data_IF_906782651521
#
_entry.id   IF_906782651521
#
_cell.length_a   1.000
_cell.length_b   1.000
_cell.length_c   1.000
_cell.angle_alpha   90.00
_cell.angle_beta   90.00
_cell.angle_gamma   90.00
#
_symmetry.space_group_name_H-M   'P 1'
#
loop_
_entity.id
_entity.type
_entity.pdbx_description
1 polymer ?
#
# COMPACT_ATOMS: atom_id res chain seq x y z
N UNK A 1 13.75 -11.77 5.07
CA UNK A 1 13.58 -12.35 3.28
C UNK A 1 12.33 -12.84 3.38
N UNK A 2 11.90 -12.39 2.38
CA UNK A 2 10.62 -13.15 1.56
C UNK A 2 10.71 -14.38 1.71
N UNK A 3 12.01 -15.05 2.36
CA UNK A 3 11.93 -16.69 1.92
C UNK A 3 11.60 -17.12 3.75
N UNK A 4 11.23 -16.81 4.55
CA UNK A 4 11.04 -16.84 5.72
C UNK A 4 9.66 -16.23 6.45
N UNK A 5 8.67 -15.85 6.00
CA UNK A 5 7.57 -15.62 6.45
C UNK A 5 7.08 -17.33 6.43
N UNK A 6 6.45 -17.98 7.98
CA UNK A 6 5.61 -18.87 8.31
C UNK A 6 4.30 -18.13 8.42
N UNK A 7 3.04 -17.85 7.42
CA UNK A 7 2.06 -18.45 7.40
C UNK A 7 1.79 -19.47 8.36
N UNK A 8 2.15 -20.20 9.78
CA UNK A 8 1.93 -21.02 10.28
C UNK A 8 0.78 -21.10 11.74
N UNK A 9 0.20 -21.36 12.17
CA UNK A 9 -0.19 -21.55 13.70
C UNK A 9 0.92 -21.19 14.92
N UNK A 10 0.79 -20.69 15.81
CA UNK A 10 1.74 -20.31 16.97
C UNK A 10 2.17 -21.75 17.51
N UNK A 11 3.30 -21.87 17.11
CA UNK A 11 4.13 -22.87 17.74
C UNK A 11 4.35 -23.76 16.03
N UNK A 12 3.94 -23.70 14.99
CA UNK A 12 4.19 -24.13 13.85
C UNK A 12 5.89 -24.07 13.28
N UNK A 13 6.64 -25.50 13.38
CA UNK A 13 8.28 -25.30 13.15
C UNK A 13 8.76 -24.11 11.89
N UNK A 14 9.26 -23.30 11.71
CA UNK A 14 9.39 -22.66 10.54
C UNK A 14 10.08 -23.30 9.54
N UNK A 15 9.40 -23.46 8.32
CA UNK A 15 9.77 -24.48 7.15
C UNK A 15 10.86 -22.96 6.41
N UNK A 16 11.59 -22.96 6.64
CA UNK A 16 12.48 -22.39 4.96
C UNK A 16 11.68 -22.71 4.05
N UNK A 17 10.74 -21.59 3.60
CA UNK A 17 10.44 -21.46 2.25
C UNK A 17 11.97 -21.26 1.15
N UNK A 18 12.33 -21.86 0.02
CA UNK A 18 12.65 -21.50 -1.02
C UNK A 18 11.71 -21.44 -2.10
N UNK A 19 11.39 -20.14 -2.02
CA UNK A 19 10.68 -19.68 -3.48
C UNK A 19 10.70 -20.06 -4.63
N UNK A 20 10.25 -20.46 -5.45
CA UNK A 20 10.99 -21.17 -6.57
C UNK A 20 10.53 -19.55 -7.53
N UNK A 21 9.63 -18.71 -6.98
CA UNK A 21 9.77 -17.21 -7.85
C UNK A 21 11.58 -16.52 -7.34
N UNK A 22 11.53 -15.69 -8.12
CA UNK A 22 12.60 -14.95 -8.30
C UNK A 22 12.91 -13.69 -7.27
N UNK A 23 12.19 -13.94 -6.43
CA UNK A 23 11.99 -12.69 -5.02
C UNK A 23 12.92 -12.06 -4.94
N UNK A 24 12.98 -11.33 -4.42
CA UNK A 24 14.36 -10.55 -3.97
C UNK A 24 14.48 -10.68 -2.57
N UNK A 25 15.46 -10.63 -2.01
CA UNK A 25 15.51 -10.79 -0.12
C UNK A 25 15.26 -9.45 0.20
N UNK A 26 14.68 -8.84 0.84
CA UNK A 26 14.44 -7.70 1.68
C UNK A 26 13.64 -8.11 2.76
N UNK A 27 14.00 -8.05 3.85
CA UNK A 27 13.97 -8.30 5.28
C UNK A 27 13.01 -6.73 5.55
N UNK A 28 13.46 -6.01 5.41
CA UNK A 28 12.99 -4.25 5.79
C UNK A 28 11.41 -4.56 5.62
N UNK A 29 11.39 -4.24 3.64
CA UNK A 29 10.10 -4.56 2.99
C UNK A 29 9.27 -5.85 3.73
N UNK A 30 9.51 -7.02 3.20
CA UNK A 30 9.47 -8.09 4.18
C UNK A 30 8.27 -7.95 5.13
N UNK A 31 9.10 -7.43 5.73
CA UNK A 31 8.34 -6.86 7.66
C UNK A 31 7.41 -6.07 7.31
N UNK A 32 7.82 -4.90 6.90
CA UNK A 32 6.49 -3.41 5.93
C UNK A 32 5.61 -4.68 5.71
N UNK A 33 5.78 -5.00 4.36
CA UNK A 33 4.45 -5.93 3.78
C UNK A 33 3.69 -7.14 4.80
N UNK A 34 4.86 -7.64 5.62
CA UNK A 34 3.82 -8.37 6.53
C UNK A 34 3.27 -7.67 7.97
N UNK A 35 3.38 -6.89 8.11
CA UNK A 35 2.77 -5.62 9.40
C UNK A 35 1.58 -5.42 9.03
N UNK A 36 1.46 -4.85 7.65
CA UNK A 36 0.46 -3.54 7.44
C UNK A 36 -1.17 -4.27 6.80
N UNK A 37 -1.48 -5.72 6.59
CA UNK A 37 -2.74 -6.81 6.76
C UNK A 37 -2.92 -6.67 8.49
N UNK A 38 -2.08 -6.33 9.11
CA UNK A 38 -2.46 -7.05 10.69
C UNK A 38 -2.91 -5.70 11.22
N UNK A 39 -2.33 -4.58 10.67
CA UNK A 39 -2.43 -3.50 11.57
C UNK A 39 -4.17 -2.92 10.71
N UNK A 40 -4.18 -2.67 9.33
CA UNK A 40 -5.35 -3.16 8.55
C UNK A 40 -6.62 -3.67 9.01
N UNK A 41 -6.39 -4.83 9.66
CA UNK A 41 -7.44 -5.97 10.72
C UNK A 41 -8.00 -5.17 11.65
N UNK A 42 -7.35 -4.39 12.53
CA UNK A 42 -6.73 -3.71 13.11
C UNK A 42 -6.09 -4.73 15.27
N UNK A 43 -5.38 -5.34 14.36
CA UNK A 43 -4.27 -6.19 15.15
C UNK A 43 -3.23 -5.32 15.72
N UNK A 44 -2.72 -5.02 16.56
CA UNK A 44 -1.55 -4.55 17.21
C UNK A 44 -0.74 -5.33 17.52
N UNK A 45 0.50 -4.85 17.99
CA UNK A 45 1.12 -5.69 19.20
C UNK A 45 0.95 -5.00 20.37
N UNK A 46 -0.24 -4.43 21.26
CA UNK A 46 -0.98 -4.81 22.24
C UNK A 46 -2.19 -5.84 21.76
N UNK A 47 -2.13 -6.83 22.89
CA UNK A 47 -3.30 -7.52 23.11
C UNK A 47 -4.73 -6.81 22.97
N UNK A 48 -5.15 -7.82 22.42
CA UNK A 48 -6.86 -7.53 22.24
C UNK A 48 -7.61 -7.64 23.56
N UNK A 49 -9.05 -6.11 23.69
CA UNK A 49 -9.17 -6.29 25.20
C UNK A 49 -10.40 -8.02 24.81
N UNK A 50 -10.81 -7.99 23.80
CA UNK A 50 -11.64 -9.68 23.61
C UNK A 50 -10.49 -10.89 23.11
N UNK A 51 -11.11 -11.61 24.23
CA UNK A 51 -10.08 -13.18 23.60
C UNK A 51 -10.29 -13.33 22.34
N UNK A 52 -9.62 -13.33 21.31
CA UNK A 52 -9.91 -13.95 19.93
C UNK A 52 -9.22 -15.42 20.47
N UNK A 53 -10.10 -15.85 19.21
CA UNK A 53 -9.05 -17.76 19.34
C UNK A 53 -7.50 -17.67 18.54
N UNK A 54 -7.43 -16.69 17.94
CA UNK A 54 -6.08 -16.74 17.84
C UNK A 54 -4.92 -14.86 18.55
N UNK A 55 -4.23 -14.62 19.12
CA UNK A 55 -3.52 -13.90 19.35
C UNK A 55 -2.19 -13.60 18.55
N UNK A 56 -2.17 -12.60 17.66
CA UNK A 56 -1.42 -12.27 16.46
C UNK A 56 -0.46 -11.02 17.14
N UNK A 57 -0.65 -10.53 18.54
CA UNK A 57 0.01 -8.93 19.23
C UNK A 57 1.01 -9.74 19.06
N UNK A 58 1.93 -11.00 19.64
CA UNK A 58 3.36 -11.25 19.39
C UNK A 58 4.42 -10.97 18.59
N UNK A 59 3.30 -11.26 17.30
CA UNK A 59 3.96 -11.66 15.88
C UNK A 59 3.89 -10.27 15.47
N UNK A 60 3.09 -9.43 15.87
CA UNK A 60 3.40 -7.77 15.19
C UNK A 60 4.04 -7.16 16.15
N UNK A 61 4.58 -7.41 17.22
CA UNK A 61 5.38 -6.96 18.42
C UNK A 61 6.87 -7.46 17.61
N UNK A 62 7.06 -8.56 17.07
CA UNK A 62 8.14 -9.05 16.82
C UNK A 62 8.96 -8.35 15.94
N UNK A 63 8.20 -7.97 14.70
CA UNK A 63 8.20 -6.98 13.37
C UNK A 63 8.32 -5.80 14.07
N UNK A 64 7.88 -4.73 14.83
CA UNK A 64 7.54 -3.93 15.29
C UNK A 64 9.33 -3.87 15.63
N UNK A 65 9.64 -4.84 16.75
CA UNK A 65 10.90 -4.47 17.41
C UNK A 65 12.35 -4.87 16.79
N UNK A 66 11.95 -5.64 15.52
CA UNK A 66 13.23 -6.00 14.30
C UNK A 66 12.86 -4.84 13.56
N UNK A 67 12.15 -4.30 13.21
CA UNK A 67 12.21 -2.31 12.66
C UNK A 67 12.85 -1.61 13.73
N UNK A 68 12.46 -1.70 14.45
CA UNK A 68 12.92 -0.06 15.34
C UNK A 68 14.59 -0.37 15.51
N UNK A 69 14.97 -2.10 16.02
CA UNK A 69 16.48 -2.41 16.13
C UNK A 69 17.58 -1.94 14.60
N UNK A 70 16.55 -2.31 13.70
CA UNK A 70 16.95 -1.80 12.35
C UNK A 70 17.35 -0.24 11.94
N UNK A 71 16.64 0.36 12.32
CA UNK A 71 16.81 1.79 12.26
C UNK A 71 17.90 2.41 12.64
N UNK A 72 18.43 3.15 11.56
CA UNK A 72 19.83 3.80 11.72
C UNK A 72 19.65 5.16 12.59
N UNK A 73 20.40 6.04 13.16
CA UNK A 73 20.36 6.93 13.61
C UNK A 73 20.29 8.51 13.04
N UNK A 74 19.89 7.97 11.79
CA UNK A 74 19.34 9.00 10.60
C UNK A 74 17.70 8.90 10.16
N UNK A 75 17.80 7.90 11.05
CA UNK A 75 15.96 7.06 10.48
C UNK A 75 15.88 6.13 9.63
N UNK A 76 16.65 5.79 8.91
CA UNK A 76 16.52 5.04 7.89
C UNK A 76 16.63 3.55 8.06
N UNK A 77 15.00 2.89 7.64
CA UNK A 77 15.54 1.29 8.06
C UNK A 77 16.10 0.43 7.50
N UNK A 78 17.48 1.00 6.01
CA UNK A 78 18.08 -0.17 5.06
C UNK A 78 16.66 -0.34 4.06
N UNK A 79 17.08 -1.11 3.08
CA UNK A 79 16.23 -2.08 2.14
C UNK A 79 16.00 -0.68 0.90
N UNK A 80 16.55 -0.01 0.95
CA UNK A 80 16.30 1.32 -0.06
C UNK A 80 15.17 1.97 0.10
N UNK A 81 15.20 3.06 -0.43
CA UNK A 81 13.67 4.18 -0.61
C UNK A 81 12.07 3.50 -1.43
N UNK A 82 12.72 2.21 -1.56
CA UNK A 82 11.08 1.40 -1.79
C UNK A 82 10.93 1.01 -0.57
N UNK A 83 12.04 0.17 0.10
CA UNK A 83 11.42 -0.51 1.51
C UNK A 83 11.48 0.20 2.77
N UNK A 84 11.97 1.58 2.63
CA UNK A 84 11.69 2.37 3.97
C UNK A 84 10.27 3.32 4.17
N UNK A 85 9.62 3.55 3.04
CA UNK A 85 8.34 4.17 3.11
C UNK A 85 7.29 3.32 3.26
N UNK A 86 7.21 1.86 2.65
CA UNK A 86 6.57 0.62 3.10
C UNK A 86 6.24 0.25 4.83
N UNK A 87 7.79 0.40 5.68
CA UNK A 87 8.05 0.64 7.36
C UNK A 87 7.30 1.57 7.47
N UNK A 88 7.67 2.64 7.05
CA UNK A 88 6.91 4.10 7.44
C UNK A 88 5.79 3.99 7.46
N UNK A 89 4.75 3.56 6.91
CA UNK A 89 3.44 3.47 6.78
C UNK A 89 2.92 2.32 7.93
N UNK A 90 3.96 1.13 8.15
CA UNK A 90 3.45 0.12 9.24
C UNK A 90 3.43 1.26 10.45
N UNK A 91 4.62 1.65 10.89
CA UNK A 91 4.96 1.89 11.98
C UNK A 91 4.45 3.24 12.49
N UNK A 92 4.16 4.45 11.33
CA UNK A 92 2.79 5.22 11.48
C UNK A 92 1.65 5.24 12.17
N UNK A 93 0.86 3.61 11.37
CA UNK A 93 -0.49 3.09 11.77
C UNK A 93 0.00 2.25 12.78
N UNK A 94 0.83 1.93 13.57
CA UNK A 94 0.92 1.23 14.41
C UNK A 94 1.16 2.35 15.46
N UNK A 95 1.50 3.14 15.73
CA UNK A 95 1.88 4.26 16.60
C UNK A 95 -0.04 5.41 16.63
N UNK A 96 -0.62 5.74 15.28
CA UNK A 96 -2.00 5.89 15.75
C UNK A 96 -2.74 5.20 16.38
N UNK A 97 -2.64 3.53 16.05
CA UNK A 97 -3.54 2.92 17.07
C UNK A 97 -3.19 2.87 18.15
N UNK A 98 -1.77 3.06 19.02
CA UNK A 98 -1.68 2.72 20.19
C UNK A 98 -1.34 3.25 20.69
N UNK A 99 -0.69 5.02 20.58
CA UNK A 99 -0.09 6.15 21.10
C UNK A 99 0.91 5.80 21.84
N UNK A 100 1.93 4.14 21.45
CA UNK A 100 3.29 3.84 21.96
C UNK A 100 4.06 5.01 21.85
N UNK A 101 4.46 5.40 22.63
CA UNK A 101 5.93 6.14 22.71
C UNK A 101 7.27 5.97 22.17
N UNK A 102 7.40 4.83 21.91
CA UNK A 102 9.25 4.27 21.26
C UNK A 102 8.39 3.77 19.85
N UNK A 103 7.22 3.37 19.69
CA UNK A 103 7.16 3.43 18.08
C UNK A 103 7.18 4.98 17.72
N UNK A 104 6.41 5.83 18.40
CA UNK A 104 5.88 7.47 17.78
C UNK A 104 7.83 7.47 17.38
N UNK A 105 8.59 7.51 18.57
CA UNK A 105 10.14 8.30 17.91
C UNK A 105 10.51 7.07 16.84
N UNK A 106 10.61 6.03 16.94
CA UNK A 106 10.91 5.68 15.44
C UNK A 106 10.06 6.43 13.82
N UNK A 107 8.87 6.29 14.11
CA UNK A 107 8.47 6.68 12.86
C UNK A 107 8.59 8.12 12.81
N UNK A 108 8.63 9.07 13.76
CA UNK A 108 8.84 10.40 13.45
C UNK A 108 10.21 10.48 12.63
N UNK A 109 11.62 9.97 13.19
CA UNK A 109 12.60 9.64 12.75
C UNK A 109 12.40 9.19 11.09
N UNK A 110 11.92 8.31 10.63
CA UNK A 110 11.37 7.63 9.85
C UNK A 110 10.67 8.47 8.50
N UNK A 111 9.42 9.00 9.12
CA UNK A 111 9.42 10.63 8.69
C UNK A 111 10.71 11.39 8.15
N UNK A 112 10.89 12.12 9.05
CA UNK A 112 12.43 12.80 9.69
C UNK A 112 13.77 12.86 8.05
N UNK A 113 13.51 11.30 7.92
CA UNK A 113 14.74 10.88 6.58
C UNK A 113 13.96 10.84 5.51
N UNK A 114 12.51 10.44 5.21
CA UNK A 114 11.73 10.67 3.71
C UNK A 114 11.79 12.25 3.60
N UNK A 115 11.19 12.74 4.38
CA UNK A 115 11.69 14.92 4.25
C UNK A 115 12.86 14.74 3.85
N UNK A 116 13.86 14.25 4.33
CA UNK A 116 15.28 14.71 4.26
C UNK A 116 15.83 14.04 2.12
N UNK A 117 15.44 13.19 2.36
CA UNK A 117 15.21 12.19 1.14
C UNK A 117 14.82 12.56 -0.36
N UNK A 118 14.01 13.54 -0.16
CA UNK A 118 13.15 14.37 -1.18
C UNK A 118 14.04 15.38 -2.03
N UNK A 119 13.73 14.80 -3.52
CA UNK A 119 14.32 15.74 -4.57
C UNK A 119 13.42 16.96 -4.05
N UNK A 120 14.50 17.62 -4.86
CA UNK A 120 14.33 19.52 -5.02
C UNK A 120 12.93 19.50 -6.10
N UNK A 121 13.08 18.46 -7.10
CA UNK A 121 11.82 18.23 -8.04
C UNK A 121 10.54 17.83 -7.62
N UNK A 122 10.40 17.27 -6.15
CA UNK A 122 9.62 16.97 -5.49
C UNK A 122 9.63 15.53 -5.57
N UNK A 123 10.12 14.68 -5.99
CA UNK A 123 9.71 13.06 -6.04
C UNK A 123 10.68 12.59 -4.96
N UNK A 124 10.59 11.47 -4.92
CA UNK A 124 11.67 10.60 -4.66
C UNK A 124 11.84 9.22 -6.02
N UNK A 125 13.03 8.20 -5.55
CA UNK A 125 13.66 7.06 -6.24
C UNK A 125 14.14 6.00 -5.66
N UNK A 126 15.01 5.49 -5.59
CA UNK A 126 15.94 4.55 -5.22
C UNK A 126 16.37 4.87 -3.81
N UNK A 127 17.41 6.23 -3.95
CA UNK A 127 18.35 6.70 -3.39
C UNK A 127 17.88 8.08 -3.26
N UNK A 128 18.64 8.72 -1.74
CA UNK A 128 18.37 9.80 -1.51
C UNK A 128 18.13 11.16 -2.52
N UNK A 129 17.84 12.26 -2.73
CA UNK A 129 17.65 13.02 -3.57
C UNK A 129 18.05 12.59 -4.97
N UNK A 130 17.95 11.32 -5.02
CA UNK A 130 17.62 11.24 -6.75
C UNK A 130 16.44 11.76 -7.26
N UNK A 131 16.76 12.25 -8.76
CA UNK A 131 15.39 12.47 -9.40
C UNK A 131 14.06 11.48 -8.99
N UNK A 132 12.83 12.06 -9.36
CA UNK A 132 12.01 11.00 -8.47
C UNK A 132 11.48 9.79 -9.96
N UNK A 133 10.57 8.87 -9.07
CA UNK A 133 9.69 7.95 -9.69
C UNK A 133 8.42 8.34 -9.83
N UNK A 134 7.33 7.73 -10.59
CA UNK A 134 5.75 7.95 -9.91
C UNK A 134 5.63 6.57 -8.68
N UNK A 135 6.34 5.67 -8.83
CA UNK A 135 5.96 4.55 -7.80
C UNK A 135 6.74 4.41 -6.64
N UNK A 136 7.88 4.80 -6.58
CA UNK A 136 8.63 5.55 -5.62
C UNK A 136 7.90 6.50 -4.64
N UNK A 137 7.63 7.65 -5.48
CA UNK A 137 7.22 8.95 -5.00
C UNK A 137 5.46 8.30 -4.21
N UNK A 138 4.86 7.75 -5.07
CA UNK A 138 3.72 6.79 -4.60
C UNK A 138 3.77 6.96 -3.16
N UNK A 139 4.58 5.89 -2.50
CA UNK A 139 4.67 4.98 -1.23
C UNK A 139 5.15 6.25 -0.27
N UNK A 140 6.12 7.29 -0.68
CA UNK A 140 6.88 8.00 0.31
C UNK A 140 5.67 9.73 0.60
N UNK A 141 4.62 9.52 -0.62
CA UNK A 141 3.18 10.09 -0.23
C UNK A 141 2.26 9.89 0.60
N UNK A 142 2.52 7.78 0.56
CA UNK A 142 1.15 7.10 1.46
C UNK A 142 2.08 7.32 3.37
N UNK A 143 3.04 7.20 2.89
CA UNK A 143 4.12 7.47 4.40
C UNK A 143 3.72 8.76 4.99
N UNK A 144 4.04 9.85 4.39
CA UNK A 144 3.84 11.26 4.93
C UNK A 144 2.25 11.46 5.13
N UNK A 145 1.56 10.89 4.29
CA UNK A 145 0.11 10.87 4.82
C UNK A 145 -0.53 10.32 6.33
N UNK A 146 -0.09 8.89 6.08
CA UNK A 146 -0.23 7.90 7.18
C UNK A 146 0.32 8.95 8.58
N UNK A 147 1.92 9.38 8.69
CA UNK A 147 2.52 10.09 9.46
C UNK A 147 1.48 11.48 9.90
N UNK A 148 1.18 12.14 9.26
CA UNK A 148 0.35 12.79 9.27
C UNK A 148 -1.13 12.58 10.22
N UNK A 149 -1.81 11.47 9.97
CA UNK A 149 -2.96 10.94 10.45
C UNK A 149 -2.84 10.89 11.45
N UNK A 150 -1.32 9.65 11.73
CA UNK A 150 -0.83 9.64 12.91
C UNK A 150 -0.50 10.57 13.96
N UNK A 151 -0.56 12.24 13.80
CA UNK A 151 -0.13 12.85 14.11
C UNK A 151 1.34 13.41 14.76
N UNK A 152 2.11 12.89 13.18
CA UNK A 152 3.52 13.02 13.50
C UNK A 152 3.58 14.46 12.77
N UNK A 153 4.99 14.93 13.42
CA UNK A 153 5.11 16.28 12.00
C UNK A 153 5.39 15.92 10.90
N UNK A 154 4.84 16.68 10.07
CA UNK A 154 4.88 16.45 8.39
C UNK A 154 4.42 17.77 7.92
N UNK A 155 5.97 18.40 7.61
CA UNK A 155 5.26 20.04 7.27
C UNK A 155 4.56 20.17 5.56
N UNK A 156 3.82 21.13 5.59
CA UNK A 156 2.91 21.06 4.55
C UNK A 156 3.56 21.80 3.52
N UNK A 157 4.96 22.16 3.28
CA UNK A 157 5.54 22.59 2.04
C UNK A 157 5.99 20.96 1.12
N UNK A 158 6.73 20.13 1.64
CA UNK A 158 6.93 18.77 1.19
C UNK A 158 5.91 18.38 0.12
N UNK A 159 4.02 18.36 0.42
CA UNK A 159 3.12 18.45 -0.51
C UNK A 159 2.98 18.88 -1.20
N UNK A 160 3.50 20.79 -1.26
CA UNK A 160 3.49 21.17 -2.92
C UNK A 160 4.92 21.27 -3.40
N UNK A 161 5.73 20.36 -3.05
CA UNK A 161 6.76 20.16 -3.94
C UNK A 161 6.58 18.54 -4.49
N UNK A 162 5.54 17.65 -4.04
CA UNK A 162 4.89 16.20 -4.72
C UNK A 162 4.29 16.75 -5.82
N UNK A 163 3.06 18.32 -5.56
CA UNK A 163 2.74 18.25 -6.58
C UNK A 163 3.31 18.80 -7.89
N UNK A 164 3.88 19.77 -7.48
CA UNK A 164 5.17 19.82 -9.10
C UNK A 164 5.73 18.53 -9.53
N UNK A 165 5.95 17.81 -8.76
CA UNK A 165 6.42 16.46 -9.29
C UNK A 165 5.49 15.69 -9.85
N UNK A 166 4.07 15.43 -9.73
CA UNK A 166 2.94 15.07 -10.05
C UNK A 166 2.10 15.35 -11.72
N UNK A 167 2.54 16.88 -11.96
CA UNK A 167 2.36 17.99 -12.49
C UNK A 167 3.60 17.55 -13.83
N UNK A 168 4.95 17.07 -13.62
CA UNK A 168 5.77 16.95 -14.76
C UNK A 168 5.43 15.45 -14.94
N UNK A 169 4.85 14.82 -14.51
CA UNK A 169 4.75 13.24 -15.06
C UNK A 169 3.07 13.49 -15.37
N UNK A 170 2.15 14.23 -15.56
CA UNK A 170 1.03 14.11 -15.52
C UNK A 170 0.61 14.18 -17.41
N UNK A 171 -0.12 13.66 -18.41
CA UNK A 171 -0.32 14.00 -19.30
C UNK A 171 -1.81 14.54 -19.31
N UNK A 172 -2.20 15.90 -19.31
CA UNK A 172 -3.22 16.48 -19.55
C UNK A 172 -4.08 16.36 -20.57
N UNK A 173 -3.47 15.60 -21.88
CA UNK A 173 -4.33 15.36 -22.75
C UNK A 173 -5.44 14.26 -22.09
N UNK A 174 -4.52 13.25 -21.55
CA UNK A 174 -5.65 11.54 -21.55
C UNK A 174 -5.84 11.84 -20.40
N UNK A 175 -5.21 12.03 -19.08
CA UNK A 175 -5.72 12.62 -17.90
C UNK A 175 -4.43 11.60 -17.08
N UNK A 176 -3.20 10.99 -17.57
CA UNK A 176 -2.77 9.65 -17.27
C UNK A 176 -1.35 9.97 -16.64
N UNK A 177 -0.51 9.37 -16.05
CA UNK A 177 0.54 9.72 -15.48
C UNK A 177 1.68 8.66 -15.89
N UNK A 178 2.80 8.68 -16.30
CA UNK A 178 4.04 8.40 -16.67
C UNK A 178 4.99 8.28 -15.33
N UNK A 179 5.74 7.54 -16.00
CA UNK A 179 6.99 7.01 -14.67
C UNK A 179 7.87 7.90 -14.32
N UNK A 180 8.76 8.32 -15.49
CA UNK A 180 9.49 9.91 -14.72
C UNK A 180 9.19 11.09 -16.01
N UNK A 181 8.20 10.65 -16.90
CA UNK A 181 8.11 11.78 -17.78
C UNK A 181 6.29 11.92 -18.04
N UNK A 182 5.86 12.61 -18.76
CA UNK A 182 4.59 13.03 -18.88
C UNK A 182 3.90 11.38 -19.87
N UNK A 183 2.70 10.84 -19.09
CA UNK A 183 2.34 9.62 -20.13
C UNK A 183 1.18 9.09 -19.30
N UNK A 184 0.52 8.14 -19.80
CA UNK A 184 -0.76 7.44 -19.39
C UNK A 184 -0.07 5.90 -19.20
N UNK A 185 0.15 5.47 -18.07
CA UNK A 185 0.70 4.50 -17.89
C UNK A 185 -0.41 3.96 -16.92
N UNK A 186 -1.47 2.85 -16.65
CA UNK A 186 -2.27 2.54 -15.92
C UNK A 186 -2.00 2.31 -14.77
N UNK A 187 -1.05 1.92 -14.28
CA UNK A 187 -0.19 1.63 -12.97
C UNK A 187 0.32 3.27 -12.24
N UNK A 188 0.68 4.14 -13.49
CA UNK A 188 1.37 5.23 -12.08
C UNK A 188 0.21 6.27 -12.81
N UNK A 189 -0.93 6.18 -13.52
CA UNK A 189 -2.19 6.52 -13.05
C UNK A 189 -2.79 6.65 -12.08
N UNK A 190 -3.39 5.35 -11.63
CA UNK A 190 -3.60 4.56 -10.24
C UNK A 190 -2.80 5.65 -8.98
N UNK A 191 -1.44 5.15 -9.13
CA UNK A 191 -0.33 6.44 -7.82
C UNK A 191 -0.53 7.70 -7.94
N UNK A 192 -0.70 8.02 -9.19
CA UNK A 192 -0.34 9.57 -8.99
C UNK A 192 -2.07 10.15 -9.19
N UNK A 193 -3.10 9.32 -9.41
CA UNK A 193 -4.57 9.83 -8.78
C UNK A 193 -4.13 9.42 -7.23
N UNK A 194 -4.01 8.35 -6.25
CA UNK A 194 -4.20 8.25 -5.10
C UNK A 194 -3.32 9.46 -5.08
N UNK A 195 -2.20 9.77 -5.10
CA UNK A 195 -1.45 10.87 -4.27
C UNK A 195 -2.31 12.39 -4.53
N UNK A 196 -2.71 12.38 -5.19
CA UNK A 196 -3.67 13.80 -5.79
C UNK A 196 -4.80 13.96 -4.60
N UNK A 197 -5.30 12.58 -4.54
CA UNK A 197 -6.79 12.71 -3.57
C UNK A 197 -6.00 12.61 -1.98
N UNK A 198 -4.75 11.89 -1.82
CA UNK A 198 -4.01 12.57 -0.31
C UNK A 198 -3.99 13.46 0.29
N UNK A 199 -3.81 14.93 -0.97
CA UNK A 199 -3.54 15.65 -1.01
C UNK A 199 -5.06 16.88 -0.65
N UNK A 200 -5.81 16.13 -1.08
CA UNK A 200 -7.20 16.73 -0.72
C UNK A 200 -7.42 16.94 -2.41
N UNK A 201 -7.58 16.65 -3.72
CA UNK A 201 -7.81 16.59 -5.03
C UNK A 201 -9.39 16.17 -4.82
N UNK A 202 -10.02 16.98 -5.13
CA UNK A 202 -11.58 16.59 -5.25
C UNK A 202 -12.24 15.68 -6.00
N UNK A 203 -12.71 14.84 -5.79
CA UNK A 203 -13.46 13.38 -7.00
C UNK A 203 -14.04 13.66 -7.99
N UNK A 204 -14.75 14.92 -8.22
CA UNK A 204 -15.17 15.83 -9.34
C UNK A 204 -13.92 16.19 -10.12
N UNK A 205 -12.72 16.14 -9.61
CA UNK A 205 -11.55 17.20 -10.90
C UNK A 205 -11.70 16.78 -12.06
N UNK A 206 -11.49 17.17 -13.29
CA UNK A 206 -11.71 16.80 -14.60
C UNK A 206 -10.59 15.82 -14.80
N UNK A 207 -9.46 15.86 -14.50
CA UNK A 207 -8.28 15.00 -14.60
C UNK A 207 -8.29 13.66 -14.06
N UNK A 208 -9.31 13.92 -12.73
CA UNK A 208 -8.97 12.73 -12.11
C UNK A 208 -10.25 11.72 -12.83
N UNK A 209 -11.28 12.24 -13.03
CA UNK A 209 -12.18 11.40 -13.77
C UNK A 209 -11.62 11.02 -14.78
N UNK A 210 -10.73 11.62 -16.18
CA UNK A 210 -10.41 10.96 -17.16
C UNK A 210 -9.29 9.82 -16.99
N UNK A 211 -8.54 9.90 -15.39
CA UNK A 211 -7.97 8.78 -15.14
C UNK A 211 -8.64 7.73 -14.69
N UNK A 212 -10.40 7.88 -13.89
CA UNK A 212 -10.95 6.87 -13.97
C UNK A 212 -11.07 5.76 -15.12
N UNK A 213 -10.88 6.95 -16.33
CA UNK A 213 -11.63 5.83 -17.61
C UNK A 213 -10.42 5.13 -18.10
N UNK A 214 -9.08 5.59 -17.80
CA UNK A 214 -7.92 4.69 -18.32
C UNK A 214 -8.30 3.49 -17.29
N UNK A 215 -8.27 3.41 -16.02
CA UNK A 215 -8.66 2.19 -14.87
C UNK A 215 -9.53 1.79 -15.19
N UNK A 216 -10.76 1.86 -15.44
CA UNK A 216 -11.81 0.83 -16.54
C UNK A 216 -11.63 0.56 -17.43
N UNK A 217 -10.86 0.77 -18.11
CA UNK A 217 -10.18 0.06 -19.39
C UNK A 217 -9.47 -1.06 -19.05
N UNK A 218 -8.68 -1.37 -17.97
CA UNK A 218 -7.56 -1.99 -17.83
C UNK A 218 -7.87 -3.06 -16.48
N UNK A 219 -9.51 -2.89 -15.91
CA UNK A 219 -9.77 -3.91 -15.11
C UNK A 219 -10.09 -5.28 -14.90
N UNK A 220 -9.61 -5.82 -14.40
CA UNK A 220 -9.25 -7.31 -14.30
C UNK A 220 -10.38 -8.15 -14.99
N UNK A 221 -11.85 -7.94 -14.94
CA UNK A 221 -12.84 -7.96 -14.95
C UNK A 221 -13.20 -7.81 -16.65
N UNK A 222 -12.37 -6.45 -16.85
CA UNK A 222 -12.56 -6.11 -18.54
C UNK A 222 -11.64 -7.13 -19.64
N UNK A 223 -9.87 -7.17 -18.52
CA UNK A 223 -9.20 -7.16 -19.18
C UNK A 223 -8.22 -8.57 -18.46
N UNK A 224 -8.53 -9.33 -18.02
CA UNK A 224 -8.05 -10.61 -17.25
C UNK A 224 -6.51 -10.26 -17.96
N UNK A 225 -6.00 -10.40 -18.65
CA UNK A 225 -4.53 -10.50 -18.63
C UNK A 225 -3.96 -9.20 -18.30
N UNK A 226 -4.86 -8.08 -17.96
CA UNK A 226 -3.81 -7.24 -17.33
C UNK A 226 -4.18 -7.29 -15.75
N UNK A 227 -4.13 -8.28 -15.06
CA UNK A 227 -4.28 -8.73 -13.86
C UNK A 227 -2.67 -8.19 -13.25
N UNK A 228 -2.82 -7.14 -12.33
CA UNK A 228 -1.38 -6.68 -11.78
C UNK A 228 -1.98 -6.17 -10.46
N UNK A 229 -1.25 -6.67 -9.44
CA UNK A 229 -1.90 -6.98 -7.95
C UNK A 229 -1.52 -5.64 -7.22
N UNK A 230 -0.09 -5.12 -8.27
CA UNK A 230 0.22 -3.50 -7.58
C UNK A 230 -0.83 -2.67 -7.88
N UNK A 231 -1.01 -2.88 -9.40
CA UNK A 231 -2.04 -1.88 -9.65
C UNK A 231 -3.60 -1.48 -9.10
N UNK A 232 -3.83 -2.94 -8.71
CA UNK A 232 -4.95 -3.52 -8.41
C UNK A 232 -4.89 -2.52 -7.01
N UNK A 233 -4.10 -2.80 -6.29
CA UNK A 233 -4.10 -2.13 -5.21
C UNK A 233 -4.32 -0.66 -5.02
N UNK A 234 -3.67 0.13 -5.89
CA UNK A 234 -3.30 1.32 -6.03
C UNK A 234 -4.58 2.12 -6.63
N UNK A 235 -5.22 1.10 -7.78
CA UNK A 235 -6.59 1.30 -8.18
C UNK A 235 -7.57 1.09 -7.35
N UNK A 236 -7.73 0.24 -6.71
CA UNK A 236 -8.82 0.20 -5.58
C UNK A 236 -9.17 1.45 -4.60
N UNK A 237 -7.92 1.64 -3.93
CA UNK A 237 -7.90 2.89 -3.17
C UNK A 237 -8.38 4.36 -3.97
N UNK A 238 -8.17 4.59 -4.92
CA UNK A 238 -8.54 5.07 -5.82
C UNK A 238 -10.03 5.10 -6.36
N UNK A 239 -10.43 4.07 -7.13
CA UNK A 239 -12.22 4.34 -7.09
C UNK A 239 -12.61 3.92 -5.52
N UNK A 240 -12.34 3.38 -4.92
CA UNK A 240 -12.98 3.97 -3.28
C UNK A 240 -13.59 5.40 -2.85
N UNK A 241 -12.78 6.12 -2.95
CA UNK A 241 -12.25 7.21 -2.93
C UNK A 241 -13.09 8.16 -4.00
N UNK A 242 -13.05 8.06 -5.17
CA UNK A 242 -14.53 8.46 -5.69
C UNK A 242 -15.20 8.17 -5.81
N UNK A 243 -16.03 6.94 -5.06
CA UNK A 243 -17.61 6.59 -4.73
C UNK A 243 -18.29 6.49 -6.02
N UNK A 244 -19.61 6.16 -5.27
CA UNK A 244 -20.14 5.92 -6.31
C UNK A 244 -20.03 4.53 -7.72
N UNK A 245 -20.63 5.30 -8.76
CA UNK A 245 -20.37 4.39 -10.11
C UNK A 245 -19.23 4.18 -10.55
N UNK A 246 -17.96 4.96 -10.18
CA UNK A 246 -16.61 4.29 -10.49
C UNK A 246 -16.17 3.03 -9.23
N UNK A 247 -16.83 3.22 -7.79
CA UNK A 247 -16.52 2.49 -7.26
C UNK A 247 -17.21 1.09 -6.91
N UNK A 248 -18.39 1.40 -7.83
CA UNK A 248 -19.59 -0.03 -8.11
C UNK A 248 -18.92 -0.88 -9.16
N UNK A 249 -18.34 -0.32 -10.34
CA UNK A 249 -17.68 -0.67 -11.49
C UNK A 249 -16.31 -1.25 -11.27
N UNK A 250 -16.34 -1.05 -10.51
CA UNK A 250 -14.60 -1.78 -9.95
C UNK A 250 -14.40 -2.42 -9.29
N UNK A 251 -15.56 -2.66 -7.79
CA UNK A 251 -15.52 -3.49 -7.12
C UNK A 251 -16.10 -4.64 -7.24
N UNK A 252 -17.58 -4.42 -7.65
CA UNK A 252 -18.71 -5.28 -8.09
C UNK A 252 -18.50 -6.02 -9.91
N UNK A 253 -17.93 -4.80 -10.73
CA UNK A 253 -17.69 -4.93 -12.06
C UNK A 253 -18.35 -4.68 -12.60
N UNK A 254 -18.00 -4.48 -14.36
CA UNK A 254 -19.08 -4.16 -15.17
C UNK A 254 -20.42 -4.58 -15.01
N UNK A 255 -21.49 -3.67 -15.74
CA UNK A 255 -22.70 -3.87 -15.85
C UNK A 255 -23.23 -4.41 -17.27
N UNK A 256 -24.10 -5.94 -17.43
CA UNK A 256 -24.08 -6.19 -18.47
C UNK A 256 -25.35 -7.18 -17.90
N UNK A 257 -26.77 -6.59 -18.73
CA UNK A 257 -27.97 -7.19 -18.29
C UNK A 257 -28.87 -6.88 -16.82
N UNK A 258 -28.21 -5.84 -16.52
CA UNK A 258 -29.34 -5.20 -14.94
C UNK A 258 -28.33 -5.84 -14.40
N UNK A 259 -27.01 -6.75 -14.40
CA UNK A 259 -26.34 -7.60 -13.24
C UNK A 259 -25.05 -7.30 -13.22
N UNK A 260 -24.17 -7.07 -12.30
CA UNK A 260 -22.84 -6.70 -11.97
C UNK A 260 -21.96 -7.61 -11.77
N UNK A 261 -20.85 -8.12 -12.38
CA UNK A 261 -20.10 -9.29 -11.92
C UNK A 261 -18.62 -9.24 -12.64
N UNK A 262 -17.83 -9.86 -11.83
CA UNK A 262 -16.30 -10.04 -12.14
C UNK A 262 -15.78 -8.80 -11.46
N UNK A 263 -15.77 -8.47 -10.33
CA UNK A 263 -15.45 -7.33 -9.60
C UNK A 263 -14.56 -8.09 -9.01
N UNK A 264 -13.51 -6.65 -8.56
CA UNK A 264 -12.38 -6.96 -8.02
C UNK A 264 -12.27 -7.66 -7.05
N UNK A 265 -13.10 -7.46 -6.18
CA UNK A 265 -13.63 -8.40 -4.71
C UNK A 265 -13.64 -9.74 -5.06
N UNK A 266 -14.24 -9.66 -6.19
CA UNK A 266 -14.63 -11.66 -6.40
C UNK A 266 -13.75 -12.26 -7.09
N UNK A 267 -12.90 -11.35 -8.03
CA UNK A 267 -11.36 -11.83 -8.30
C UNK A 267 -11.05 -12.05 -7.58
N UNK A 268 -10.54 -11.48 -6.88
CA UNK A 268 -9.31 -11.55 -5.77
C UNK A 268 -9.77 -12.85 -4.28
N UNK A 269 -11.50 -13.04 -4.42
CA UNK A 269 -11.56 -14.11 -3.54
C UNK A 269 -11.52 -15.69 -4.52
N UNK A 270 -11.87 -15.35 -5.48
CA UNK A 270 -11.37 -16.41 -6.59
C UNK A 270 -10.30 -16.88 -6.82
N UNK A 271 -8.78 -16.15 -6.59
CA UNK A 271 -7.78 -16.22 -6.66
C UNK A 271 -6.85 -16.49 -5.63
N UNK A 272 -7.40 -16.94 -4.57
CA UNK A 272 -7.21 -17.35 -3.01
C UNK A 272 -7.24 -18.89 -3.35
N UNK A 273 -6.10 -18.70 -2.90
CA UNK A 273 -5.26 -20.69 -2.62
C UNK A 273 -6.43 -21.08 -1.66
N UNK A 274 -6.85 -21.86 -1.43
CA UNK A 274 -8.08 -22.62 -0.89
C UNK A 274 -7.68 -23.44 -0.25
N UNK A 275 -6.23 -24.22 -0.39
CA UNK A 275 -6.01 -26.01 0.28
C UNK A 275 -4.86 -25.36 -0.17
N UNK A 276 -3.57 -26.25 0.89
CA UNK A 276 -2.49 -26.31 0.43
C UNK A 276 -2.09 -27.59 -0.34
N UNK A 277 -1.06 -27.06 -1.38
CA UNK A 277 -1.25 -27.72 -2.85
C UNK A 277 0.67 -28.37 -2.38
N UNK A 278 1.02 -28.79 -2.25
CA UNK A 278 2.42 -28.97 -1.64
C UNK A 278 3.29 -28.15 -0.84
N UNK A 279 4.74 -28.01 -1.43
CA UNK A 279 4.99 -27.21 0.13
C UNK A 279 5.18 -25.54 -0.62
N UNK A 280 4.56 -25.51 -1.64
CA UNK A 280 4.42 -23.34 -1.47
C UNK A 280 3.59 -23.42 -1.50
N UNK A 281 2.53 -23.72 -1.84
CA UNK A 281 0.82 -22.87 -1.80
C UNK A 281 0.49 -23.11 -0.70
N UNK A 282 0.02 -22.06 0.13
CA UNK A 282 0.03 -22.22 1.26
C UNK A 282 -1.41 -21.53 0.91
N UNK A 283 -2.95 -22.10 1.58
CA UNK A 283 -4.00 -22.03 1.71
C UNK A 283 -4.35 -20.33 2.37
N UNK A 284 -5.00 -19.96 1.78
CA UNK A 284 -5.30 -17.98 2.48
C UNK A 284 -4.17 -17.33 1.73
N UNK A 285 -3.18 -17.94 0.93
CA UNK A 285 -2.73 -16.68 0.21
C UNK A 285 -2.60 -16.28 -1.22
N UNK A 286 -1.89 -15.38 -1.98
CA UNK A 286 -2.15 -15.31 -3.47
C UNK A 286 -0.78 -15.50 -4.22
N UNK A 287 -1.19 -15.96 -5.12
CA UNK A 287 -0.07 -16.52 -6.14
C UNK A 287 0.52 -15.18 -6.78
N UNK A 288 2.34 -14.57 -6.68
CA UNK A 288 2.65 -13.41 -6.71
C UNK A 288 2.03 -13.17 -8.81
N UNK A 289 1.64 -13.82 -9.51
CA UNK A 289 1.60 -14.01 -11.02
C UNK A 289 2.97 -13.22 -11.73
N UNK A 290 2.90 -12.92 -12.87
CA UNK A 290 3.95 -12.68 -13.66
C UNK A 290 3.97 -11.18 -14.29
N UNK A 291 3.31 -10.28 -13.60
CA UNK A 291 2.86 -9.14 -14.14
C UNK A 291 3.45 -8.14 -12.81
N UNK A 292 3.98 -6.98 -13.84
CA UNK A 292 4.52 -5.88 -12.92
C UNK A 292 5.54 -6.66 -11.84
N UNK A 293 6.17 -6.09 -10.57
CA UNK A 293 6.72 -6.30 -9.69
C UNK A 293 6.57 -7.45 -8.83
N UNK A 294 5.64 -8.14 -9.04
CA UNK A 294 5.04 -9.35 -8.66
C UNK A 294 6.27 -10.18 -8.27
N UNK A 295 7.09 -11.04 -9.14
CA UNK A 295 7.96 -12.07 -9.36
C UNK A 295 8.98 -11.47 -8.29
N UNK A 296 9.08 -10.13 -7.95
CA UNK A 296 10.21 -10.11 -7.92
C UNK A 296 10.06 -9.60 -5.77
N UNK A 297 8.61 -9.28 -5.45
CA UNK A 297 7.99 -9.19 -4.53
C UNK A 297 7.71 -10.63 -3.27
N UNK A 298 7.07 -11.93 -4.62
CA UNK A 298 6.78 -12.88 -4.17
C UNK A 298 5.40 -13.49 -3.76
N UNK A 299 5.16 -14.27 -3.00
CA UNK A 299 4.14 -14.18 -2.46
C UNK A 299 3.46 -13.51 -1.24
N UNK A 300 4.56 -13.43 -0.50
CA UNK A 300 4.40 -12.81 1.03
C UNK A 300 3.90 -11.00 0.49
N UNK A 301 4.22 -10.20 -0.48
CA UNK A 301 3.63 -8.85 -1.34
C UNK A 301 2.49 -9.07 -1.75
N UNK A 302 1.76 -10.22 -2.70
CA UNK A 302 1.10 -10.51 -3.74
C UNK A 302 -0.50 -10.98 -2.23
N UNK A 303 0.54 -11.26 -1.26
CA UNK A 303 -0.70 -11.89 -0.32
C UNK A 303 -1.11 -10.55 0.09
N UNK A 304 0.09 -9.86 1.08
CA UNK A 304 -0.69 -8.69 1.59
C UNK A 304 -0.92 -7.59 0.51
N UNK A 305 -0.53 -7.19 -0.42
CA UNK A 305 -1.30 -6.28 -1.56
C UNK A 305 -3.15 -6.95 -1.85
N UNK A 306 -3.18 -8.36 -1.45
CA UNK A 306 -4.78 -9.01 -1.69
C UNK A 306 -5.22 -8.49 -0.85
N UNK A 307 -4.57 -8.85 0.27
CA UNK A 307 -5.70 -8.34 1.45
C UNK A 307 -5.96 -7.01 1.97
N UNK A 308 -4.69 -6.17 1.83
CA UNK A 308 -5.04 -4.86 1.80
C UNK A 308 -5.96 -4.09 1.03
N UNK A 309 -5.53 -4.71 -0.38
CA UNK A 309 -7.27 -4.54 -1.06
C UNK A 309 -8.25 -4.76 -0.90
N UNK A 310 -8.40 -5.51 -0.20
CA UNK A 310 -10.17 -6.31 0.19
C UNK A 310 -10.10 -5.58 1.73
N UNK A 311 -9.48 -5.02 2.35
CA UNK A 311 -9.42 -4.71 3.56
C UNK A 311 -9.92 -2.85 3.38
N UNK A 312 -9.47 -2.11 2.28
CA UNK A 312 -10.04 -1.11 1.77
C UNK A 312 -11.21 -0.23 2.69
N UNK A 313 -12.16 -1.36 2.57
CA UNK A 313 -13.46 -1.00 2.97
C UNK A 313 -13.46 -0.53 4.89
N UNK A 314 -11.97 -0.90 5.46
CA UNK A 314 -12.09 -0.96 7.16
C UNK A 314 -10.63 0.30 7.16
N UNK A 315 -10.22 -0.36 6.32
CA UNK A 315 -8.62 0.39 7.01
C UNK A 315 -8.91 1.91 6.76
N UNK A 316 -9.66 2.31 6.26
CA UNK A 316 -10.07 4.30 6.27
C UNK A 316 -11.09 4.41 7.57
N UNK A 317 -11.56 3.59 8.03
CA UNK A 317 -12.50 3.87 9.54
C UNK A 317 -11.90 4.44 10.70
N UNK A 318 -10.50 3.98 11.18
CA UNK A 318 -10.36 4.76 12.15
C UNK A 318 -9.27 5.78 12.52
N UNK A 319 -8.34 6.45 11.17
CA UNK A 319 -7.47 6.95 11.21
C UNK A 319 -8.33 7.96 10.41
N UNK A 320 -9.24 7.80 9.02
CA UNK A 320 -9.59 8.80 8.33
C UNK A 320 -11.00 9.48 8.91
N UNK A 321 -11.68 8.87 9.95
CA UNK A 321 -12.51 9.25 10.46
C UNK A 321 -12.60 10.72 11.19
N UNK A 322 -11.55 10.59 11.65
CA UNK A 322 -11.37 12.07 12.22
C UNK A 322 -10.97 13.08 11.57
N UNK A 323 -11.14 13.17 10.44
CA UNK A 323 -10.33 14.47 9.28
C UNK A 323 -11.95 14.72 8.69
N UNK A 324 -13.06 13.90 8.90
CA UNK A 324 -14.57 14.08 8.22
C UNK A 324 -15.31 14.76 9.32
N UNK A 325 -14.97 14.51 10.53
CA UNK A 325 -15.86 14.95 11.60
C UNK A 325 -15.05 16.57 12.05
N UNK A 326 -14.63 17.19 11.54
CA UNK A 326 -14.22 18.56 11.69
C UNK A 326 -14.86 19.56 10.93
N UNK A 327 -15.66 19.12 10.37
CA UNK A 327 -16.66 20.23 9.40
C UNK A 327 -17.81 20.17 10.29
N UNK A 328 -18.11 20.89 11.73
CA UNK A 328 -18.95 20.79 12.24
C UNK A 328 -19.36 22.64 12.12
N UNK A 329 -20.46 22.91 11.62
CA UNK A 329 -20.59 24.34 11.81
C UNK A 329 -19.90 25.63 11.79
#
# INVERSE_FOLDING_TARGET
>A
SCRTAPLGAPGSKLIPYKSPDKAQSNDIAGTGFGLLPFLAAGITHKPAAKKSSVDYSKTVMGGINYLIRKQGKDGNYGGGLYAHPLVTIAMCEAYGMTSDPLIKVSAQKAIDYLIYAQHDGGGWRYSPKQAGDTSVTGWCVMALKSGQMAGLKVPAERYKLVEKYLDSVHDAKSGGYGYTDPGNSPVMTAVGMLCRQYMGVNPRNPGLLKGVDILKKVHPGVNPAGYNMYQIYYATQVMHHMGGEAWDFWNLGPESNGQRKNGVRDILISKQVNANKGKFMVAGSWEPGTAGHAESGGRLMATSLSMLTMEVYYRHLPLYRREMGGAKN
#
